data_IF_090101140652
#
_entry.id   IF_090101140652
#
_cell.length_a   1.000
_cell.length_b   1.000
_cell.length_c   1.000
_cell.angle_alpha   90.00
_cell.angle_beta   90.00
_cell.angle_gamma   90.00
#
_symmetry.space_group_name_H-M   'P 1'
#
loop_
_entity.id
_entity.type
_entity.pdbx_description
1 polymer ?
#
# COMPACT_ATOMS: atom_id res chain seq x y z
N UNK A 1 12.25 12.58 -2.18
CA UNK A 1 11.00 12.73 -2.19
C UNK A 1 9.70 11.47 -2.63
N UNK A 2 10.69 10.72 -4.13
CA UNK A 2 10.37 9.17 -4.41
C UNK A 2 10.78 7.77 -3.27
N UNK A 3 11.65 8.42 -2.28
CA UNK A 3 11.99 7.53 -1.51
C UNK A 3 10.60 7.17 -0.71
N UNK A 4 10.00 8.47 -0.07
CA UNK A 4 8.68 7.79 0.36
C UNK A 4 7.41 7.51 -0.34
N UNK A 5 7.21 7.70 -1.38
CA UNK A 5 5.69 7.44 -1.83
C UNK A 5 6.24 5.66 -2.36
N UNK A 6 7.33 5.30 -2.00
CA UNK A 6 7.50 3.79 -2.53
C UNK A 6 7.32 2.95 -1.02
N UNK A 7 7.44 3.97 0.24
CA UNK A 7 7.03 2.85 1.89
C UNK A 7 5.88 3.08 1.65
N UNK A 8 4.83 4.09 0.89
CA UNK A 8 3.70 4.09 1.18
C UNK A 8 2.94 2.98 0.53
N UNK A 9 3.59 2.66 -0.90
CA UNK A 9 3.25 1.74 -2.14
C UNK A 9 3.85 0.22 -1.49
N UNK A 10 5.02 -0.17 -1.26
CA UNK A 10 5.07 -1.37 -1.17
C UNK A 10 4.46 -1.90 0.46
N UNK A 11 4.13 -0.78 1.04
CA UNK A 11 3.57 -1.42 2.84
C UNK A 11 1.82 -1.72 2.43
N UNK A 12 1.18 -0.62 1.17
CA UNK A 12 -0.15 -1.43 1.00
C UNK A 12 -0.03 -2.33 0.04
N UNK A 13 0.85 -2.49 -0.57
CA UNK A 13 0.99 -3.57 -1.33
C UNK A 13 1.45 -5.09 -1.10
N UNK A 14 2.47 -5.10 0.35
CA UNK A 14 2.41 -6.67 1.27
C UNK A 14 1.70 -6.56 2.28
N UNK A 15 0.56 -5.83 2.25
CA UNK A 15 -0.54 -5.84 3.14
C UNK A 15 -1.62 -6.35 2.29
N UNK A 16 -2.10 -6.48 1.19
CA UNK A 16 -3.07 -6.78 0.27
C UNK A 16 -2.34 -8.43 -0.21
N UNK A 17 -1.02 -8.01 -0.32
CA UNK A 17 -0.91 -9.58 -0.65
C UNK A 17 -0.44 -10.76 0.47
N UNK A 18 -1.14 -10.12 1.59
CA UNK A 18 -0.04 -10.62 2.80
C UNK A 18 0.12 -11.98 3.06
N UNK A 19 -1.50 -12.90 2.41
CA UNK A 19 -1.44 -14.58 2.34
C UNK A 19 -0.76 -14.69 1.71
N UNK A 20 -0.79 -14.51 0.26
CA UNK A 20 0.04 -14.77 -0.64
C UNK A 20 1.67 -15.13 -0.85
N UNK A 21 2.47 -13.95 -0.12
CA UNK A 21 3.59 -13.71 0.10
C UNK A 21 4.20 -13.97 2.01
N UNK A 22 2.76 -14.33 2.99
CA UNK A 22 2.97 -14.91 3.84
C UNK A 22 4.06 -13.14 4.50
N UNK A 23 3.56 -12.38 4.61
CA UNK A 23 4.16 -11.21 4.65
C UNK A 23 3.77 -10.36 6.60
N UNK A 24 5.17 -10.76 7.25
CA UNK A 24 5.07 -10.93 8.54
C UNK A 24 4.95 -9.43 8.88
N UNK A 25 4.37 -9.84 10.48
CA UNK A 25 3.53 -8.00 10.93
C UNK A 25 4.67 -7.16 11.73
N UNK A 26 5.89 -7.40 11.38
CA UNK A 26 6.95 -6.87 12.04
C UNK A 26 7.73 -5.71 11.04
N UNK A 27 7.45 -6.39 9.81
CA UNK A 27 7.57 -6.25 8.24
C UNK A 27 6.92 -4.73 8.23
N UNK A 28 5.59 -4.85 8.08
CA UNK A 28 4.64 -3.95 7.72
C UNK A 28 4.37 -2.66 9.14
N UNK A 29 4.85 -3.17 10.42
CA UNK A 29 5.27 -2.11 11.70
C UNK A 29 6.19 -1.33 11.28
N UNK A 30 7.41 -1.87 10.72
CA UNK A 30 8.60 -1.05 10.25
C UNK A 30 8.01 -0.13 9.13
N UNK A 31 7.36 -0.46 8.20
CA UNK A 31 7.01 0.32 7.14
C UNK A 31 6.67 1.43 7.11
N UNK A 32 4.77 1.28 8.82
CA UNK A 32 4.33 2.04 8.94
C UNK A 32 5.16 3.20 10.12
N UNK A 33 6.68 2.79 10.53
CA UNK A 33 7.08 4.06 10.95
C UNK A 33 7.72 4.82 10.10
N UNK A 34 8.37 4.31 8.72
CA UNK A 34 8.73 5.34 7.83
C UNK A 34 7.57 5.82 7.08
N UNK A 35 6.50 6.35 7.07
CA UNK A 35 5.72 6.82 6.63
C UNK A 35 5.58 8.22 6.48
N UNK A 36 5.20 8.75 5.10
CA UNK A 36 5.27 9.92 5.37
C UNK A 36 4.10 10.65 5.54
N UNK A 37 3.77 11.87 5.84
CA UNK A 37 2.69 12.50 6.29
C UNK A 37 2.27 13.13 4.96
N UNK A 38 2.32 12.89 3.61
CA UNK A 38 1.78 13.13 2.22
C UNK A 38 0.88 12.08 2.05
N UNK A 39 -0.35 12.74 1.29
CA UNK A 39 -1.08 11.80 0.60
C UNK A 39 -0.73 11.36 -0.84
N UNK A 40 -0.52 9.87 -0.83
CA UNK A 40 0.02 9.54 -2.36
C UNK A 40 -0.94 8.74 -3.15
N UNK A 41 -1.05 8.47 -4.61
CA UNK A 41 -1.44 8.01 -5.45
C UNK A 41 -0.59 6.55 -6.04
N UNK A 42 -1.65 5.59 -6.19
CA UNK A 42 -0.81 3.88 -5.89
C UNK A 42 -0.43 3.99 -7.55
N UNK A 43 -1.44 4.63 -8.72
CA UNK A 43 -1.35 4.63 -9.96
C UNK A 43 -2.03 6.14 -10.18
N UNK A 44 -1.62 6.70 -11.40
CA UNK A 44 -2.36 8.08 -11.69
C UNK A 44 -3.47 7.92 -12.07
N UNK A 45 -4.36 7.43 -11.22
CA UNK A 45 -5.79 7.17 -11.40
C UNK A 45 -6.42 7.71 -10.08
N UNK A 46 -7.76 7.78 -10.08
CA UNK A 46 -8.86 8.21 -9.02
C UNK A 46 -8.94 6.88 -8.60
N UNK A 47 -9.46 6.76 -6.96
CA UNK A 47 -9.45 5.32 -6.42
C UNK A 47 -10.13 6.10 -4.99
N UNK A 48 -10.06 5.16 -3.85
CA UNK A 48 -10.24 4.77 -3.04
C UNK A 48 -9.05 5.35 -2.06
N UNK A 49 -9.34 5.93 -0.89
CA UNK A 49 -8.37 6.46 -0.33
C UNK A 49 -8.21 5.56 1.00
N UNK A 50 -6.84 4.94 1.04
CA UNK A 50 -6.55 3.71 2.25
C UNK A 50 -5.67 4.95 3.36
N UNK A 51 -6.50 4.79 4.62
CA UNK A 51 -5.65 5.53 5.54
C UNK A 51 -4.52 5.28 5.88
N UNK A 52 -4.70 3.85 6.19
CA UNK A 52 -3.13 3.38 6.86
C UNK A 52 -1.85 3.47 6.32
N UNK A 53 -2.31 3.39 5.04
CA UNK A 53 -0.75 3.42 3.98
C UNK A 53 -0.63 4.90 3.60
N UNK A 54 -2.03 5.75 3.81
CA UNK A 54 -2.09 7.21 3.21
C UNK A 54 -1.70 7.03 1.53
N UNK A 55 -2.26 6.45 1.32
CA UNK A 55 -2.46 5.93 0.14
C UNK A 55 -3.78 6.22 -0.88
N UNK A 56 -3.94 6.33 -2.30
CA UNK A 56 -5.43 6.62 -2.66
C UNK A 56 -4.94 5.25 -3.71
N UNK A 57 -5.77 4.15 -3.90
CA UNK A 57 -5.96 2.99 -4.62
C UNK A 57 -6.92 2.99 -5.34
N UNK A 58 -6.84 2.49 -6.61
CA UNK A 58 -7.95 2.13 -7.66
C UNK A 58 -8.60 0.75 -7.33
N UNK A 59 -9.60 0.50 -7.40
CA UNK A 59 -10.74 -0.56 -6.94
C UNK A 59 -10.35 -1.87 -7.70
N UNK A 60 -9.37 -1.75 -8.81
CA UNK A 60 -9.19 -2.57 -9.94
C UNK A 60 -7.78 -3.45 -9.13
N UNK A 61 -7.15 -2.76 -8.43
CA UNK A 61 -6.10 -3.54 -7.91
C UNK A 61 -6.43 -4.41 -6.65
N UNK A 62 -8.11 -4.36 -6.04
CA UNK A 62 -8.09 -5.39 -4.99
C UNK A 62 -9.16 -6.71 -5.70
N UNK A 63 -9.86 -6.12 -6.95
CA UNK A 63 -10.46 -6.88 -7.18
C UNK A 63 -9.29 -7.80 -7.97
N UNK A 64 -7.87 -7.11 -8.48
CA UNK A 64 -6.87 -8.49 -8.84
C UNK A 64 -6.77 -9.50 -8.19
N UNK A 65 -6.40 -9.28 -7.08
CA UNK A 65 -6.16 -10.08 -5.80
C UNK A 65 -7.07 -11.09 -5.66
N UNK A 66 -8.22 -10.47 -5.19
CA UNK A 66 -9.13 -11.54 -5.63
C UNK A 66 -9.60 -12.78 -6.56
N UNK A 67 -9.16 -12.49 -7.27
CA UNK A 67 -8.81 -13.42 -8.50
C UNK A 67 -7.99 -14.47 -9.00
N UNK A 68 -6.79 -14.59 -8.05
CA UNK A 68 -5.60 -15.31 -8.02
C UNK A 68 -5.37 -15.50 -7.02
#
# INVERSE_FOLDING_TARGET
>A
MEEKILINRLGYLFELLRKQVNTPDSFLKNLQKRLSDNIYYFEKRSGKFNKKWRIIVDERLEKAVEAG
#
